data_IF_798194066117
#
_entry.id   IF_798194066117
#
_cell.length_a   1.000
_cell.length_b   1.000
_cell.length_c   1.000
_cell.angle_alpha   90.00
_cell.angle_beta   90.00
_cell.angle_gamma   90.00
#
_symmetry.space_group_name_H-M   'P 1'
#
loop_
_entity.id
_entity.type
_entity.pdbx_description
1 polymer ?
#
# COMPACT_ATOMS: atom_id res chain seq x y z
N UNK A 1 -1.34 -26.33 -11.13
CA UNK A 1 -1.95 -25.41 -11.40
C UNK A 1 -3.03 -24.83 -11.04
N UNK A 2 -3.03 -23.97 -9.98
CA UNK A 2 -4.43 -23.75 -9.32
C UNK A 2 -5.36 -23.00 -10.37
N UNK A 3 -6.71 -23.22 -10.45
CA UNK A 3 -7.53 -22.55 -11.05
C UNK A 3 -7.85 -21.03 -11.07
N UNK A 4 -7.40 -20.24 -12.11
CA UNK A 4 -7.99 -19.12 -11.90
C UNK A 4 -9.35 -18.89 -11.22
N UNK A 5 -10.69 -19.31 -11.05
CA UNK A 5 -11.45 -19.63 -9.56
C UNK A 5 -11.11 -19.47 -8.86
N UNK A 6 -10.14 -20.17 -8.10
CA UNK A 6 -9.32 -20.37 -6.84
C UNK A 6 -9.18 -18.66 -6.09
N UNK A 7 -8.36 -18.25 -7.13
CA UNK A 7 -7.75 -17.05 -6.84
C UNK A 7 -8.84 -15.99 -6.77
N UNK A 8 -10.07 -16.25 -7.51
CA UNK A 8 -11.57 -15.27 -7.32
C UNK A 8 -12.25 -16.37 -6.16
N UNK A 9 -12.44 -16.91 -5.52
CA UNK A 9 -12.72 -16.82 -4.28
C UNK A 9 -13.43 -16.37 -3.45
N UNK A 10 -14.68 -16.36 -3.02
CA UNK A 10 -15.32 -15.12 -2.14
C UNK A 10 -14.61 -14.41 -1.15
N UNK A 11 -13.83 -15.76 -0.46
CA UNK A 11 -12.48 -15.02 0.15
C UNK A 11 -11.58 -14.00 -0.48
N UNK A 12 -11.03 -13.92 -1.85
CA UNK A 12 -10.62 -12.96 -2.44
C UNK A 12 -11.18 -11.58 -2.57
N UNK A 13 -12.57 -12.21 -3.19
CA UNK A 13 -13.07 -10.91 -3.43
C UNK A 13 -13.38 -9.85 -2.80
N UNK A 14 -13.77 -10.26 -1.26
CA UNK A 14 -14.10 -9.24 -0.52
C UNK A 14 -13.43 -8.67 -0.41
N UNK A 15 -11.65 -8.84 -0.35
CA UNK A 15 -10.22 -8.53 -0.06
C UNK A 15 -10.17 -7.72 -1.09
N UNK A 16 -10.47 -7.37 -2.55
CA UNK A 16 -10.32 -7.16 -3.50
C UNK A 16 -11.23 -5.75 -3.40
N UNK A 17 -12.61 -6.55 -3.61
CA UNK A 17 -13.56 -5.38 -3.45
C UNK A 17 -14.17 -4.16 -2.07
N UNK A 18 -13.10 -5.17 -0.82
CA UNK A 18 -13.28 -4.38 0.22
C UNK A 18 -12.59 -4.37 1.06
N UNK A 19 -11.31 -3.51 0.79
CA UNK A 19 -10.07 -4.10 1.57
C UNK A 19 -10.43 -2.83 2.64
N UNK A 20 -9.92 -3.76 3.46
CA UNK A 20 -9.82 -3.46 4.96
C UNK A 20 -8.67 -2.22 5.28
N UNK A 21 -9.10 -0.92 6.11
CA UNK A 21 -7.95 -0.13 6.34
C UNK A 21 -6.70 -0.79 6.37
N UNK A 22 -6.38 -1.93 6.87
CA UNK A 22 -4.97 -2.43 7.43
C UNK A 22 -4.09 -2.64 5.49
N UNK A 23 -5.20 -3.02 4.61
CA UNK A 23 -5.16 -3.35 3.07
C UNK A 23 -4.23 -1.62 2.95
N UNK A 24 -5.32 -0.77 2.86
CA UNK A 24 -5.09 0.70 2.54
C UNK A 24 -3.26 1.33 2.77
N UNK A 25 -3.33 0.70 4.18
CA UNK A 25 -1.87 1.22 4.74
C UNK A 25 -0.92 0.18 4.21
N UNK A 26 -0.57 -1.18 4.30
CA UNK A 26 0.31 -2.16 3.15
C UNK A 26 0.49 -1.85 1.71
N UNK A 27 -0.62 -1.35 1.32
CA UNK A 27 -0.53 -0.67 0.23
C UNK A 27 0.31 0.54 -0.22
N UNK A 28 0.15 1.74 0.96
CA UNK A 28 1.04 2.97 0.87
C UNK A 28 2.02 2.22 1.45
N UNK A 29 2.59 1.88 2.29
CA UNK A 29 4.29 1.23 2.20
C UNK A 29 5.04 0.79 1.76
N UNK A 30 4.09 0.10 0.05
CA UNK A 30 5.01 -0.35 -0.62
C UNK A 30 4.84 0.40 -1.78
N UNK A 31 4.06 1.54 -2.03
CA UNK A 31 4.63 2.38 -2.82
C UNK A 31 5.53 3.96 -2.71
N UNK A 32 6.38 3.56 -3.82
CA UNK A 32 7.28 4.81 -3.92
C UNK A 32 6.48 6.60 -3.57
N UNK A 33 6.79 7.35 -2.71
CA UNK A 33 6.63 8.58 -2.17
C UNK A 33 6.09 9.33 -3.66
N UNK A 34 6.88 9.23 -5.00
CA UNK A 34 6.90 10.23 -6.01
C UNK A 34 5.84 9.36 -7.05
N UNK A 35 4.95 8.36 -6.74
CA UNK A 35 4.45 7.81 -8.24
C UNK A 35 2.61 8.11 -7.43
N UNK A 36 2.04 8.83 -7.70
CA UNK A 36 0.40 9.06 -7.22
C UNK A 36 -0.11 7.52 -8.31
N UNK A 37 -0.64 7.03 -7.45
CA UNK A 37 -1.53 5.85 -7.31
C UNK A 37 -2.82 6.11 -8.24
N UNK A 38 -3.15 5.39 -9.17
CA UNK A 38 -4.52 5.77 -10.03
C UNK A 38 -5.68 4.15 -10.02
N UNK A 39 -6.75 4.36 -10.01
CA UNK A 39 -7.39 2.81 -9.90
C UNK A 39 -6.61 1.51 -9.94
N UNK A 40 -6.81 1.70 -11.04
CA UNK A 40 -6.39 0.57 -11.76
C UNK A 40 -4.56 0.06 -11.24
N UNK A 41 -4.00 1.14 -10.78
CA UNK A 41 -2.51 0.84 -10.26
C UNK A 41 -2.88 0.07 -8.41
N UNK A 42 -3.82 0.58 -8.23
CA UNK A 42 -4.45 0.29 -6.92
C UNK A 42 -5.32 -0.78 -6.83
N UNK A 43 -5.76 -1.75 -8.01
CA UNK A 43 -6.28 -2.69 -8.11
C UNK A 43 -5.12 -3.86 -8.81
N UNK A 44 -4.36 -3.37 -9.12
CA UNK A 44 -3.16 -4.61 -9.13
C UNK A 44 -1.84 -4.66 -8.09
N UNK A 45 -1.95 -3.66 -7.25
CA UNK A 45 -1.02 -4.29 -6.08
C UNK A 45 -1.82 -4.85 -5.10
N UNK A 46 -3.07 -4.87 -5.25
CA UNK A 46 -4.22 -5.63 -4.19
C UNK A 46 -4.51 -6.61 -4.52
N UNK A 47 -4.18 -7.11 -5.95
CA UNK A 47 -4.49 -8.36 -6.79
C UNK A 47 -2.43 -9.05 -6.11
N UNK A 48 -1.59 -7.86 -5.98
CA UNK A 48 -0.16 -8.73 -6.43
C UNK A 48 -0.63 -9.17 -5.07
N UNK A 49 -0.86 -8.67 -3.45
CA UNK A 49 -0.99 -9.31 -2.33
C UNK A 49 -2.00 -10.06 -1.84
N UNK A 50 -2.63 -10.55 -2.58
CA UNK A 50 -3.81 -11.71 -2.36
C UNK A 50 -2.81 -13.04 -3.45
N UNK A 51 -2.33 -12.55 -4.59
CA UNK A 51 -1.28 -13.63 -5.57
C UNK A 51 -0.28 -14.26 -4.06
N UNK A 52 0.67 -13.12 -3.87
CA UNK A 52 1.57 -13.01 -3.06
C UNK A 52 1.02 -14.14 -1.66
N UNK A 53 0.07 -13.94 -0.86
CA UNK A 53 -0.35 -14.81 0.14
C UNK A 53 -0.74 -15.77 -0.58
N UNK A 54 -1.20 -16.00 -1.48
CA UNK A 54 -1.52 -17.68 -1.45
C UNK A 54 -0.56 -18.62 -2.09
N UNK A 55 1.03 -17.69 -2.49
CA UNK A 55 2.15 -17.88 -2.87
C UNK A 55 2.26 -18.02 -3.73
N UNK A 56 1.92 -17.39 -4.96
CA UNK A 56 1.79 -17.78 -6.45
C UNK A 56 2.44 -16.19 -6.66
N UNK A 57 3.69 -16.50 -7.32
CA UNK A 57 4.78 -15.07 -7.44
C UNK A 57 4.60 -15.32 -8.66
N UNK A 58 3.70 -15.32 -10.02
CA UNK A 58 3.16 -15.30 -11.43
C UNK A 58 2.93 -13.39 -12.10
N UNK A 59 3.26 -13.05 -12.29
CA UNK A 59 3.12 -11.47 -13.02
C UNK A 59 2.42 -11.50 -14.31
N UNK A 60 2.24 -12.47 -14.75
CA UNK A 60 1.50 -12.43 -15.86
C UNK A 60 -0.20 -12.79 -15.31
N UNK A 61 -0.03 -13.54 -14.56
CA UNK A 61 -2.08 -14.05 -13.20
C UNK A 61 -2.00 -12.46 -12.47
N UNK A 62 -1.07 -11.88 -12.99
CA UNK A 62 -1.18 -10.38 -11.74
C UNK A 62 -1.82 -9.71 -12.47
N UNK A 63 -1.06 -9.26 -13.89
CA UNK A 63 -1.61 -8.65 -15.06
C UNK A 63 -3.05 -8.76 -15.81
N UNK A 64 -3.08 -10.48 -15.90
CA UNK A 64 -4.26 -10.86 -16.72
C UNK A 64 -5.62 -10.50 -15.45
N UNK A 65 -5.67 -10.93 -14.34
CA UNK A 65 -6.34 -10.93 -13.46
C UNK A 65 -6.41 -9.50 -13.34
N UNK A 66 -5.84 -7.89 -13.26
CA UNK A 66 -5.96 -6.82 -13.05
C UNK A 66 -7.26 -6.20 -14.43
N UNK A 67 -6.57 -6.90 -15.46
CA UNK A 67 -7.55 -6.38 -16.68
C UNK A 67 -8.69 -7.06 -16.60
N UNK A 68 -8.59 -8.29 -16.50
CA UNK A 68 -10.19 -9.11 -16.48
C UNK A 68 -11.14 -8.60 -15.38
N UNK A 69 -10.56 -7.98 -14.03
CA UNK A 69 -11.37 -7.40 -13.30
C UNK A 69 -11.87 -6.31 -13.51
N UNK A 70 -10.49 -5.19 -13.84
CA UNK A 70 -11.13 -4.14 -14.38
C UNK A 70 -12.18 -4.12 -15.61
N UNK A 71 -11.83 -4.68 -16.43
CA UNK A 71 -13.24 -5.00 -17.76
C UNK A 71 -14.05 -5.13 -17.23
N UNK A 72 -14.73 -6.43 -16.01
CA UNK A 72 -15.45 -6.93 -15.82
C UNK A 72 -16.38 -5.83 -14.78
N UNK A 73 -15.13 -4.73 -14.36
CA UNK A 73 -16.17 -3.99 -13.19
C UNK A 73 -17.62 -3.14 -13.41
N UNK A 74 -17.94 -2.96 -12.53
CA UNK A 74 -18.89 -1.97 -12.64
C UNK A 74 -18.18 -0.51 -12.27
N UNK A 75 -18.75 0.85 -13.39
CA UNK A 75 -18.53 1.84 -12.50
C UNK A 75 -18.37 2.40 -10.95
N UNK A 76 -18.98 1.71 -10.12
CA UNK A 76 -19.47 1.86 -8.99
C UNK A 76 -18.17 0.88 -8.17
N UNK A 77 -17.90 -0.02 -9.02
CA UNK A 77 -16.21 -0.92 -8.34
C UNK A 77 -15.14 0.00 -8.53
N UNK A 78 -15.27 0.71 -10.01
CA UNK A 78 -14.07 1.25 -10.05
C UNK A 78 -14.09 2.57 -9.22
N UNK A 79 -15.04 3.18 -8.92
CA UNK A 79 -15.05 4.66 -8.11
C UNK A 79 -14.89 4.49 -6.58
N UNK A 80 -15.07 3.13 -6.02
CA UNK A 80 -14.17 2.54 -4.65
C UNK A 80 -12.43 2.70 -4.44
N UNK A 81 -12.64 1.62 -5.96
CA UNK A 81 -10.59 2.07 -5.92
C UNK A 81 -10.61 2.92 -6.10
N UNK A 82 -10.70 4.20 -7.12
CA UNK A 82 -10.66 5.42 -7.26
C UNK A 82 -10.54 5.79 -6.01
N UNK A 83 -11.55 6.24 -4.69
CA UNK A 83 -11.23 6.58 -3.50
C UNK A 83 -10.37 6.03 -2.95
N UNK A 84 -9.97 4.75 -2.75
CA UNK A 84 -9.02 3.85 -1.93
C UNK A 84 -7.74 4.17 -2.51
N UNK A 85 -7.43 5.04 -3.50
CA UNK A 85 -5.91 5.00 -4.67
C UNK A 85 -5.58 6.34 -4.03
N UNK A 86 -7.01 7.56 -3.97
CA UNK A 86 -6.97 9.09 -3.14
C UNK A 86 -6.49 8.53 -1.82
N UNK A 87 -7.01 7.86 -0.69
CA UNK A 87 -6.89 7.38 0.41
C UNK A 87 -5.46 7.25 0.44
N UNK A 88 -5.11 6.03 -0.39
CA UNK A 88 -3.36 6.08 -0.58
C UNK A 88 -2.39 7.74 -0.60
N UNK A 89 -2.93 8.02 -1.53
CA UNK A 89 -1.86 9.51 -1.78
C UNK A 89 -2.30 10.19 -1.03
N UNK A 90 -2.97 9.97 -0.59
CA UNK A 90 -3.04 11.38 1.26
C UNK A 90 -2.70 10.90 2.07
N UNK A 91 -2.08 9.64 2.36
CA UNK A 91 -1.23 9.12 3.36
C UNK A 91 0.02 9.41 2.78
N UNK A 92 0.25 8.92 1.38
CA UNK A 92 1.48 9.62 1.32
C UNK A 92 2.09 11.00 1.36
N UNK A 93 1.41 12.28 1.46
CA UNK A 93 1.70 13.23 1.32
C UNK A 93 1.58 13.73 2.50
N UNK A 94 0.95 13.20 3.62
CA UNK A 94 0.44 13.50 5.23
C UNK A 94 1.99 13.03 5.70
N UNK A 95 2.77 11.89 4.69
CA UNK A 95 3.99 11.24 5.59
C UNK A 95 5.40 12.31 5.48
N UNK A 96 5.25 12.57 3.52
CA UNK A 96 6.16 13.66 3.20
C UNK A 96 6.18 15.00 4.06
N UNK A 97 4.93 15.35 4.34
CA UNK A 97 4.93 16.49 4.97
C UNK A 97 5.51 16.36 6.68
N UNK A 98 5.45 15.45 6.90
CA UNK A 98 6.00 14.60 8.43
C UNK A 98 7.53 14.57 8.00
N UNK A 99 7.68 13.64 7.46
CA UNK A 99 9.11 13.88 7.32
C UNK A 99 10.12 14.83 6.60
N UNK A 100 9.59 15.92 5.86
CA UNK A 100 10.10 17.46 5.56
C UNK A 100 9.83 18.22 6.75
N UNK A 101 8.98 18.16 7.81
CA UNK A 101 8.88 18.47 9.19
C UNK A 101 10.27 18.44 9.98
N UNK A 102 10.05 17.24 10.30
CA UNK A 102 11.41 16.42 11.28
C UNK A 102 12.77 16.52 10.49
N UNK A 103 12.91 16.83 9.06
CA UNK A 103 14.20 16.82 8.59
C UNK A 103 14.90 18.19 8.46
N UNK A 104 13.80 19.67 8.65
CA UNK A 104 14.38 20.42 9.18
C UNK A 104 14.03 20.92 11.12
N UNK A 105 14.44 19.63 11.85
CA UNK A 105 14.36 19.57 13.25
C UNK A 105 16.50 20.03 13.05
N UNK A 106 16.52 21.72 13.28
CA UNK A 106 18.08 21.95 13.80
C UNK A 106 18.13 22.39 14.71
N UNK A 107 17.37 22.12 15.93
CA UNK A 107 17.69 22.26 17.15
C UNK A 107 17.64 21.43 18.31
N UNK A 108 18.51 20.58 18.89
CA UNK A 108 18.79 19.71 19.72
C UNK A 108 17.28 19.90 20.30
N UNK A 109 16.79 17.81 20.62
CA UNK A 109 15.76 17.41 21.15
C UNK A 109 16.09 17.58 22.88
N UNK A 110 15.17 17.96 23.53
CA UNK A 110 15.61 17.56 24.85
C UNK A 110 14.54 16.14 24.87
N UNK A 111 15.97 15.31 25.51
CA UNK A 111 15.75 13.92 25.93
C UNK A 111 15.71 13.75 27.18
N UNK A 112 14.57 12.50 27.46
CA UNK A 112 14.37 11.87 28.94
C UNK A 112 14.56 10.31 28.81
N UNK A 113 15.02 9.91 27.90
CA UNK A 113 15.16 8.66 27.85
C UNK A 113 16.58 8.56 26.85
N UNK A 114 17.60 6.80 27.35
CA UNK A 114 18.60 6.68 26.36
C UNK A 114 17.60 6.12 25.03
N UNK A 115 16.56 5.50 24.83
CA UNK A 115 16.13 5.31 23.69
C UNK A 115 15.37 6.65 23.05
N UNK A 116 15.38 7.95 23.23
CA UNK A 116 15.20 9.02 22.45
C UNK A 116 16.54 9.84 22.08
N UNK A 117 17.25 9.37 23.41
CA UNK A 117 18.89 9.88 22.79
C UNK A 117 19.31 9.22 21.43
N UNK A 118 19.51 7.84 21.44
CA UNK A 118 19.78 7.17 20.58
C UNK A 118 18.70 7.09 19.01
N UNK A 119 17.70 7.85 19.39
CA UNK A 119 16.92 8.19 18.04
C UNK A 119 17.60 9.30 18.33
N UNK A 120 17.47 10.57 18.20
CA UNK A 120 17.45 11.69 17.84
C UNK A 120 19.19 12.40 17.64
N UNK A 121 20.53 11.54 18.59
CA UNK A 121 21.81 11.71 18.24
C UNK A 121 22.64 10.21 17.62
N UNK A 122 21.76 9.18 17.53
CA UNK A 122 22.40 8.05 17.28
C UNK A 122 23.34 7.17 18.07
N UNK A 123 23.65 6.68 17.70
CA UNK A 123 24.57 5.65 18.29
C UNK A 123 25.41 4.95 18.26
N UNK A 124 27.38 5.94 19.06
CA UNK A 124 28.13 5.53 18.47
C UNK A 124 29.28 4.35 19.41
N UNK A 125 29.56 3.87 18.60
CA UNK A 125 30.24 2.34 18.89
C UNK A 125 31.46 2.38 19.13
N UNK A 126 32.22 2.10 20.47
CA UNK A 126 33.72 2.34 20.19
C UNK A 126 34.20 1.54 19.34
#
# INVERSE_FOLDING_TARGET
MQSQQEILSIRNYNRIYNPTRYYIKLVAAQTKESQKLTALSFLRLIISFEIKRIHVYDAIIIDTLTDQLWDSSTPFQQEKWTAFANDVNEMKRANEELLNRISGITEPQIVNSDFERNFFYGVSFP
#
